data_IF_786649937374
#
_entry.id   IF_786649937374
#
_cell.length_a   1.000
_cell.length_b   1.000
_cell.length_c   1.000
_cell.angle_alpha   90.00
_cell.angle_beta   90.00
_cell.angle_gamma   90.00
#
_symmetry.space_group_name_H-M   'P 1'
#
loop_
_entity.id
_entity.type
_entity.pdbx_description
1 polymer ?
#
# COMPACT_ATOMS: atom_id res chain seq x y z
N UNK A 1 -5.87 -2.42 -8.04
CA UNK A 1 -5.67 -1.93 -6.98
C UNK A 1 -6.44 -2.07 -5.70
N UNK A 2 -7.59 -3.03 -5.66
CA UNK A 2 -8.27 -3.59 -4.64
C UNK A 2 -7.52 -4.76 -4.31
N UNK A 3 -7.21 -5.55 -4.86
CA UNK A 3 -6.24 -6.82 -5.12
C UNK A 3 -5.08 -6.72 -4.70
N UNK A 4 -4.12 -5.77 -5.19
CA UNK A 4 -2.54 -5.11 -4.49
C UNK A 4 -3.10 -4.95 -3.10
N UNK A 5 -4.14 -4.26 -2.78
CA UNK A 5 -4.25 -3.92 -1.35
C UNK A 5 -4.41 -5.06 -0.12
N UNK A 6 -4.88 -6.23 -0.44
CA UNK A 6 -5.29 -7.22 0.22
C UNK A 6 -3.88 -8.20 -0.02
N UNK A 7 -3.12 -8.42 -0.64
CA UNK A 7 -1.79 -8.93 -1.03
C UNK A 7 -0.94 -8.48 0.39
N UNK A 8 -0.92 -6.45 -0.49
CA UNK A 8 0.08 -5.85 1.23
C UNK A 8 -0.24 -5.98 2.44
N UNK A 9 -1.86 -6.30 2.34
CA UNK A 9 -1.85 -6.38 4.25
C UNK A 9 -1.73 -7.83 4.86
N UNK A 10 -1.87 -8.91 3.39
CA UNK A 10 -1.72 -10.15 3.89
C UNK A 10 0.01 -10.17 4.02
N UNK A 11 0.90 -9.65 3.32
CA UNK A 11 2.61 -9.65 3.89
C UNK A 11 2.52 -9.10 5.17
N UNK A 12 2.00 -8.18 5.51
CA UNK A 12 2.00 -7.13 6.46
C UNK A 12 1.45 -8.34 7.78
N UNK A 13 0.90 -9.48 7.56
CA UNK A 13 0.70 -10.02 8.42
C UNK A 13 1.20 -10.95 8.64
N UNK A 14 1.96 -12.16 7.32
CA UNK A 14 2.57 -13.22 7.50
C UNK A 14 4.00 -12.81 7.61
N UNK A 15 4.50 -11.85 7.36
CA UNK A 15 5.80 -11.19 7.53
C UNK A 15 6.18 -10.45 8.60
N UNK A 16 5.56 -9.30 8.33
CA UNK A 16 5.73 -8.17 10.16
C UNK A 16 4.61 -8.32 11.31
N UNK A 17 4.19 -9.82 11.02
CA UNK A 17 3.52 -10.29 12.12
C UNK A 17 2.67 -9.37 12.53
N UNK A 18 2.16 -8.05 11.99
CA UNK A 18 1.20 -7.37 12.28
C UNK A 18 -0.37 -7.71 12.93
N UNK A 19 -0.17 -7.08 13.76
CA UNK A 19 -2.21 -7.76 14.28
C UNK A 19 -2.99 -7.46 13.74
N UNK A 20 -4.17 -7.98 13.78
CA UNK A 20 -5.77 -8.37 12.79
C UNK A 20 -6.07 -6.57 13.26
N UNK A 21 -5.79 -5.59 14.40
CA UNK A 21 -6.42 -4.70 14.34
C UNK A 21 -5.89 -3.59 14.09
N UNK A 22 -4.43 -3.51 13.68
CA UNK A 22 -3.52 -3.02 13.03
C UNK A 22 -3.61 -3.17 11.02
N UNK A 23 -3.81 -4.33 10.94
CA UNK A 23 -4.22 -4.98 9.29
C UNK A 23 -5.43 -3.94 9.29
N UNK A 24 -6.67 -4.07 9.75
CA UNK A 24 -7.94 -3.59 9.63
C UNK A 24 -7.50 -2.03 9.60
N UNK A 25 -7.05 -1.36 10.28
CA UNK A 25 -6.70 0.03 10.42
C UNK A 25 -5.98 0.47 8.80
N UNK A 26 -4.77 -0.42 8.34
CA UNK A 26 -4.12 -0.49 7.24
C UNK A 26 -4.91 -0.71 5.98
N UNK A 27 -5.95 -1.45 6.48
CA UNK A 27 -6.64 -1.79 4.78
C UNK A 27 -7.19 -0.62 4.49
N UNK A 28 -7.87 0.03 5.90
CA UNK A 28 -9.18 1.28 5.88
C UNK A 28 -8.17 2.46 5.14
N UNK A 29 -6.89 2.66 6.03
CA UNK A 29 -5.99 3.54 4.89
C UNK A 29 -5.47 3.65 3.54
N UNK A 30 -5.37 2.22 3.12
CA UNK A 30 -5.20 1.88 1.64
C UNK A 30 -6.21 2.17 0.93
N UNK A 31 -7.46 1.81 1.61
CA UNK A 31 -8.90 2.27 0.60
C UNK A 31 -9.00 3.54 0.55
N UNK A 32 -8.47 4.16 1.62
CA UNK A 32 -9.04 5.65 1.37
C UNK A 32 -7.92 6.84 0.12
N UNK A 33 -6.54 6.01 0.05
CA UNK A 33 -5.78 6.00 -0.69
C UNK A 33 -5.95 5.49 -2.28
N UNK A 34 -6.89 4.49 -2.38
CA UNK A 34 -7.50 4.28 -3.29
C UNK A 34 -8.46 5.03 -3.94
N UNK A 35 -9.41 5.46 -3.04
CA UNK A 35 -10.63 6.06 -3.35
C UNK A 35 -9.99 8.01 -4.11
N UNK A 36 -9.21 8.13 -3.33
CA UNK A 36 -8.48 9.30 -3.92
C UNK A 36 -7.42 9.31 -5.02
N UNK A 37 -6.88 8.43 -5.77
CA UNK A 37 -6.33 8.03 -6.78
C UNK A 37 -7.40 7.53 -7.74
N UNK A 38 -8.45 6.89 -7.28
CA UNK A 38 -9.35 6.80 -8.99
C UNK A 38 -9.79 8.33 -9.13
N UNK A 39 -10.14 8.68 -8.04
CA UNK A 39 -10.70 10.64 -8.44
C UNK A 39 -9.60 11.45 -9.59
N UNK A 40 -8.72 10.45 -9.15
CA UNK A 40 -7.42 11.26 -10.09
C UNK A 40 -7.10 10.57 -11.63
N UNK A 41 -8.66 9.44 -11.82
CA UNK A 41 -8.23 8.72 -12.95
C UNK A 41 -7.52 7.38 -13.25
N UNK A 42 -6.39 7.08 -11.56
CA UNK A 42 -5.24 6.25 -11.64
C UNK A 42 -6.23 5.01 -10.69
N UNK A 43 -6.32 3.97 -11.50
CA UNK A 43 -7.19 2.77 -11.34
C UNK A 43 -6.27 1.51 -10.81
N UNK A 44 -4.83 1.86 -11.88
CA UNK A 44 -3.90 0.50 -11.27
C UNK A 44 -2.83 1.03 -10.65
N UNK A 45 -2.06 0.38 -9.80
CA UNK A 45 -1.11 0.22 -9.19
C UNK A 45 0.20 1.01 -9.84
N UNK A 46 0.61 0.38 -10.76
CA UNK A 46 1.40 0.71 -11.65
C UNK A 46 1.52 1.85 -12.28
N UNK A 47 0.75 2.98 -11.82
CA UNK A 47 0.36 3.80 -12.34
C UNK A 47 0.28 5.00 -11.11
N UNK A 48 0.66 4.33 -10.50
CA UNK A 48 0.60 5.22 -8.76
C UNK A 48 2.25 5.91 -8.90
N UNK A 49 2.62 7.29 -9.23
CA UNK A 49 3.39 7.64 -8.97
C UNK A 49 4.26 8.18 -7.44
N UNK A 50 5.27 8.52 -7.06
CA UNK A 50 5.67 9.26 -5.71
C UNK A 50 5.13 10.78 -5.75
N UNK A 51 4.55 11.38 -6.88
CA UNK A 51 3.76 12.67 -7.43
C UNK A 51 2.72 12.34 -6.82
N UNK A 52 1.80 11.33 -7.22
CA UNK A 52 0.18 11.23 -6.92
C UNK A 52 0.39 10.70 -5.60
N UNK A 53 1.43 10.19 -5.28
CA UNK A 53 1.23 9.72 -3.15
C UNK A 53 1.71 11.06 -2.43
N UNK A 54 2.25 12.13 -2.60
CA UNK A 54 2.72 13.41 -2.00
C UNK A 54 1.54 14.38 -2.31
N UNK A 55 0.54 14.14 -3.69
CA UNK A 55 -0.89 14.82 -3.63
C UNK A 55 -1.62 14.29 -2.36
N UNK A 56 -1.67 13.00 -2.19
CA UNK A 56 -2.77 12.57 -1.20
C UNK A 56 -2.36 13.01 0.15
N UNK A 57 -0.64 13.10 0.68
CA UNK A 57 -0.62 13.80 1.86
C UNK A 57 -0.98 14.61 1.91
N UNK A 58 -0.39 15.78 1.02
CA UNK A 58 -1.01 17.23 0.93
C UNK A 58 -2.15 17.54 1.37
N UNK A 59 -3.00 16.51 0.30
CA UNK A 59 -4.48 16.80 0.75
C UNK A 59 -5.24 16.32 1.88
N UNK A 60 -4.41 15.58 2.95
CA UNK A 60 -4.91 15.56 4.10
C UNK A 60 -4.15 16.32 5.14
N UNK A 61 -3.29 16.46 4.62
CA UNK A 61 -2.47 18.11 5.30
C UNK A 61 -3.27 19.07 5.72
N UNK A 62 -4.15 18.94 4.59
CA UNK A 62 -4.86 20.59 4.17
C UNK A 62 -6.81 20.04 4.81
N UNK A 63 -6.56 19.16 5.37
CA UNK A 63 -7.97 18.55 6.40
C UNK A 63 -9.14 18.52 5.41
N UNK A 64 -8.67 18.06 4.37
CA UNK A 64 -9.64 17.45 3.24
C UNK A 64 -10.14 16.27 2.85
N UNK A 65 -9.63 15.68 4.10
CA UNK A 65 -9.78 13.89 4.23
C UNK A 65 -10.67 14.04 5.29
N UNK A 66 -10.87 12.67 4.98
CA UNK A 66 -12.49 12.18 6.22
C UNK A 66 -11.96 11.51 7.27
N UNK A 67 -11.10 11.24 7.67
CA UNK A 67 -10.25 10.44 8.40
C UNK A 67 -9.28 11.15 9.20
N UNK A 68 -9.48 11.52 10.50
CA UNK A 68 -7.94 12.24 11.01
C UNK A 68 -6.99 11.45 11.22
N UNK A 69 -7.34 9.91 11.13
CA UNK A 69 -6.59 8.91 12.06
C UNK A 69 -5.79 8.00 10.65
N UNK A 70 -4.93 9.04 10.52
CA UNK A 70 -3.81 8.13 8.86
C UNK A 70 -2.91 7.82 10.16
N UNK A 71 -2.26 6.31 10.28
CA UNK A 71 -1.71 6.21 10.61
C UNK A 71 -0.25 6.23 9.77
N UNK A 72 0.42 7.36 9.86
CA UNK A 72 1.52 8.39 9.32
C UNK A 72 1.45 7.92 7.43
N UNK A 73 2.60 8.70 7.21
CA UNK A 73 2.98 8.68 5.84
C UNK A 73 3.79 7.02 5.90
N UNK A 74 4.36 6.76 6.53
CA UNK A 74 5.17 5.33 6.30
C UNK A 74 4.24 4.23 5.77
N UNK A 75 3.06 3.59 5.79
CA UNK A 75 2.09 2.91 5.73
C UNK A 75 1.63 2.96 4.01
N UNK A 76 1.78 4.17 3.70
CA UNK A 76 1.34 4.75 2.15
C UNK A 76 2.69 4.41 1.29
N UNK A 77 3.90 4.78 1.97
CA UNK A 77 5.24 4.52 1.16
C UNK A 77 5.31 3.28 1.75
N UNK A 78 4.97 2.23 2.58
CA UNK A 78 5.16 1.05 2.15
C UNK A 78 4.44 -0.31 1.72
N UNK A 79 3.53 0.79 1.16
CA UNK A 79 2.75 0.02 0.22
C UNK A 79 3.01 0.42 -1.47
N UNK A 80 3.28 1.38 -1.50
CA UNK A 80 4.51 2.02 -2.75
C UNK A 80 5.69 1.06 -3.48
N UNK A 81 6.38 1.09 -2.19
CA UNK A 81 7.89 0.49 -1.98
C UNK A 81 7.57 -1.15 -2.71
N UNK A 82 6.41 -2.20 -1.52
CA UNK A 82 6.19 -3.29 -2.13
C UNK A 82 5.71 -3.32 -3.53
N UNK A 83 5.04 -2.40 -4.02
CA UNK A 83 4.71 -2.55 -5.46
C UNK A 83 5.91 -1.95 -6.31
N UNK A 84 6.28 -1.26 -6.01
CA UNK A 84 8.08 -1.15 -6.86
C UNK A 84 8.74 -2.69 -6.82
N UNK A 85 8.97 -2.77 -5.67
CA UNK A 85 10.39 -3.76 -5.37
C UNK A 85 9.46 -5.36 -6.26
N UNK A 86 8.27 -5.41 -6.34
CA UNK A 86 7.21 -6.12 -7.12
C UNK A 86 7.86 -6.20 -8.87
N UNK A 87 7.74 -5.18 -9.24
CA UNK A 87 8.07 -5.10 -10.90
C UNK A 87 9.39 -4.94 -10.62
N UNK A 88 10.57 -4.84 -9.86
CA UNK A 88 11.55 -4.65 -10.21
C UNK A 88 12.14 -6.65 -9.64
N UNK A 89 11.53 -7.41 -8.99
CA UNK A 89 11.73 -8.96 -8.44
C UNK A 89 10.43 -9.27 -8.25
N UNK A 90 9.70 -9.91 -9.09
CA UNK A 90 8.52 -11.06 -9.16
C UNK A 90 8.46 -11.80 -8.08
N UNK A 91 9.55 -12.72 -7.32
CA UNK A 91 9.35 -13.35 -6.31
C UNK A 91 9.11 -12.54 -5.02
N UNK A 92 9.05 -10.97 -5.13
CA UNK A 92 8.50 -10.14 -3.57
C UNK A 92 9.69 -10.06 -2.79
N UNK A 93 9.51 -9.13 -1.77
CA UNK A 93 10.76 -8.29 -1.10
C UNK A 93 11.04 -9.56 0.44
N UNK A 94 10.77 -10.89 -0.03
CA UNK A 94 10.65 -11.75 0.85
C UNK A 94 10.96 -13.27 0.39
N UNK A 95 10.95 -13.39 -0.37
CA UNK A 95 11.34 -14.45 -1.75
C UNK A 95 12.70 -15.32 -1.52
N UNK A 96 12.67 -16.19 -0.52
CA UNK A 96 14.20 -17.10 -0.57
C UNK A 96 14.01 -17.85 -1.93
N UNK A 97 14.40 -18.03 -2.48
CA UNK A 97 14.82 -18.75 -3.39
C UNK A 97 13.76 -20.02 -3.70
N UNK A 98 12.73 -20.17 -3.42
CA UNK A 98 11.87 -21.74 -3.73
C UNK A 98 12.83 -22.43 -4.49
N UNK A 99 13.39 -23.03 -3.46
CA UNK A 99 14.66 -24.35 -4.13
C UNK A 99 14.14 -25.14 -4.73
N UNK A 100 15.00 -25.33 -6.05
CA UNK A 100 14.89 -27.04 -6.82
C UNK A 100 14.10 -27.47 -6.71
N UNK A 101 13.13 -28.06 -5.87
CA UNK A 101 13.04 -29.63 -6.14
C UNK A 101 13.16 -30.15 -7.17
N UNK A 102 14.04 -31.07 -6.59
CA UNK A 102 14.47 -32.32 -7.93
C UNK A 102 13.43 -32.86 -8.65
#
# INVERSE_FOLDING_TARGET
>A
MTSDIKSFVSYLRDVKKTSRNTEISYQRDLMQLKSFLEDKGITEVEKVTKTSLNSYILFWKRGEGHDHHIQGAGIHEGFFQFHVQRRTNPQGPGGAPESAQD
#
